data_IF_556894459393
#
_entry.id   IF_556894459393
#
_cell.length_a   1.000
_cell.length_b   1.000
_cell.length_c   1.000
_cell.angle_alpha   90.00
_cell.angle_beta   90.00
_cell.angle_gamma   90.00
#
_symmetry.space_group_name_H-M   'P 1'
#
loop_
_entity.id
_entity.type
_entity.pdbx_description
1 polymer ?
#
# COMPACT_ATOMS: atom_id res chain seq x y z
N UNK A 1 1.70 -71.89 -3.86
CA UNK A 1 2.26 -70.78 -4.79
C UNK A 1 0.91 -69.70 -5.08
N UNK A 2 0.82 -68.91 -5.03
CA UNK A 2 -0.40 -67.68 -5.62
C UNK A 2 -0.30 -67.00 -6.49
N UNK A 3 -1.58 -66.73 -7.57
CA UNK A 3 -1.49 -66.34 -8.88
C UNK A 3 -1.85 -65.12 -8.43
N UNK A 4 -1.48 -64.35 -9.87
CA UNK A 4 -1.53 -62.61 -9.53
C UNK A 4 -2.70 -61.89 -8.89
N UNK A 5 -3.76 -62.44 -8.96
CA UNK A 5 -5.01 -62.14 -8.73
C UNK A 5 -5.36 -62.58 -7.13
N UNK A 6 -5.03 -63.67 -6.92
CA UNK A 6 -4.80 -63.68 -5.02
C UNK A 6 -4.25 -62.56 -4.35
N UNK A 7 -2.84 -62.52 -4.80
CA UNK A 7 -1.87 -61.65 -4.33
C UNK A 7 -2.57 -59.66 -4.50
N UNK A 8 -3.26 -59.72 -5.80
CA UNK A 8 -3.57 -58.67 -5.52
C UNK A 8 -4.60 -58.25 -4.86
N UNK A 9 -5.57 -59.37 -4.34
CA UNK A 9 -7.20 -59.50 -3.46
C UNK A 9 -6.24 -58.85 -2.14
N UNK A 10 -5.00 -60.33 -1.83
CA UNK A 10 -4.54 -59.88 -0.58
C UNK A 10 -4.03 -58.43 -0.16
N UNK A 11 -3.01 -57.86 -1.09
CA UNK A 11 -2.46 -56.43 -1.41
C UNK A 11 -3.37 -55.08 -1.49
N UNK A 12 -5.18 -55.74 -1.51
CA UNK A 12 -6.17 -54.62 -1.44
C UNK A 12 -5.68 -53.37 -2.45
N UNK A 13 -4.49 -54.02 -4.46
CA UNK A 13 -4.46 -53.51 -5.08
C UNK A 13 -5.02 -53.93 -6.48
N UNK A 14 -5.36 -53.26 -7.88
CA UNK A 14 -5.48 -54.04 -8.75
C UNK A 14 -4.69 -54.97 -9.44
N UNK A 15 -4.98 -56.17 -9.85
CA UNK A 15 -4.71 -57.16 -10.62
C UNK A 15 -3.30 -56.62 -11.50
N UNK A 16 -3.79 -55.32 -12.49
CA UNK A 16 -2.87 -54.77 -13.77
C UNK A 16 -1.72 -53.94 -12.58
N UNK A 17 -1.96 -53.26 -11.49
CA UNK A 17 -1.07 -52.85 -10.55
C UNK A 17 0.37 -53.86 -10.23
N UNK A 18 -0.33 -55.09 -10.01
CA UNK A 18 0.55 -56.05 -9.68
C UNK A 18 1.42 -56.70 -10.70
N UNK A 19 1.04 -56.59 -11.42
CA UNK A 19 1.83 -56.87 -13.38
C UNK A 19 2.85 -56.13 -13.00
N UNK A 20 2.33 -54.83 -13.06
CA UNK A 20 3.23 -53.84 -13.69
C UNK A 20 4.13 -54.11 -12.42
N UNK A 21 3.77 -54.23 -10.87
CA UNK A 21 5.64 -54.25 -10.42
C UNK A 21 6.23 -55.46 -10.91
N UNK A 22 5.72 -56.59 -11.05
CA UNK A 22 6.51 -57.77 -11.31
C UNK A 22 7.37 -57.54 -12.89
N UNK A 23 6.92 -56.24 -13.55
CA UNK A 23 7.68 -56.42 -14.84
C UNK A 23 8.60 -54.96 -14.32
N UNK A 24 8.52 -54.22 -13.12
CA UNK A 24 9.38 -53.21 -12.94
C UNK A 24 10.54 -54.45 -11.93
N UNK A 25 10.55 -55.30 -11.70
CA UNK A 25 11.59 -56.16 -11.15
C UNK A 25 12.86 -56.62 -11.98
N UNK A 26 13.86 -56.70 -11.51
CA UNK A 26 14.84 -57.41 -12.28
C UNK A 26 14.47 -58.64 -12.34
N UNK A 27 15.21 -58.95 -13.85
CA UNK A 27 14.69 -60.12 -14.63
C UNK A 27 15.07 -61.47 -13.47
N UNK A 28 15.84 -61.28 -12.95
CA UNK A 28 16.11 -62.44 -12.21
C UNK A 28 15.45 -62.59 -10.65
N UNK A 29 14.39 -61.97 -10.71
CA UNK A 29 13.09 -61.68 -9.59
C UNK A 29 12.34 -61.71 -10.21
N UNK A 30 12.10 -62.26 -11.37
CA UNK A 30 10.62 -62.32 -12.03
C UNK A 30 10.21 -63.24 -11.65
N UNK A 31 8.82 -63.50 -11.94
CA UNK A 31 7.80 -64.29 -11.81
C UNK A 31 8.19 -65.47 -12.79
N UNK A 32 8.46 -66.97 -12.87
CA UNK A 32 8.42 -67.64 -14.01
C UNK A 32 7.06 -68.11 -14.56
N UNK A 33 6.84 -68.57 -15.68
CA UNK A 33 5.66 -69.10 -16.32
C UNK A 33 6.09 -70.55 -16.67
N UNK A 34 5.00 -71.08 -15.50
CA UNK A 34 4.56 -72.55 -15.67
C UNK A 34 3.66 -73.16 -16.23
N UNK A 35 3.36 -73.73 -17.42
CA UNK A 35 2.28 -74.03 -17.87
C UNK A 35 0.90 -72.84 -18.62
N UNK A 36 1.99 -71.97 -19.39
CA UNK A 36 0.78 -70.82 -19.59
C UNK A 36 0.56 -70.03 -18.32
N UNK A 37 0.71 -70.27 -17.23
CA UNK A 37 0.33 -69.34 -16.08
C UNK A 37 1.75 -68.74 -15.36
N UNK A 38 1.58 -67.41 -14.85
CA UNK A 38 2.46 -66.65 -14.44
C UNK A 38 2.34 -66.72 -12.53
N UNK A 39 3.23 -67.97 -11.96
CA UNK A 39 3.35 -68.47 -10.73
C UNK A 39 3.86 -67.45 -9.86
N UNK A 40 3.52 -67.01 -8.58
CA UNK A 40 4.41 -65.94 -7.90
C UNK A 40 4.59 -67.15 -6.48
N UNK A 41 6.01 -67.11 -6.83
CA UNK A 41 6.65 -67.95 -5.67
C UNK A 41 6.72 -67.07 -4.71
N UNK A 42 6.71 -67.49 -3.05
CA UNK A 42 7.10 -66.71 -1.73
C UNK A 42 8.13 -65.54 -1.94
N UNK A 43 9.41 -65.94 -2.37
CA UNK A 43 10.17 -64.64 -3.15
C UNK A 43 9.33 -63.59 -3.67
N UNK A 44 8.91 -63.82 -4.89
CA UNK A 44 8.84 -62.37 -5.91
C UNK A 44 7.77 -62.16 -5.02
N UNK A 45 6.87 -62.78 -4.36
CA UNK A 45 5.55 -61.93 -3.29
C UNK A 45 6.06 -60.79 -2.65
N UNK A 46 7.12 -61.51 -1.68
CA UNK A 46 8.46 -60.47 -0.87
C UNK A 46 8.64 -60.06 -1.62
N UNK A 47 9.56 -59.28 -2.86
CA UNK A 47 10.35 -58.93 -3.84
C UNK A 47 8.83 -57.34 -3.79
N UNK A 48 7.82 -57.69 -4.49
CA UNK A 48 6.62 -56.96 -5.16
C UNK A 48 6.55 -56.23 -3.60
N UNK A 49 5.78 -56.79 -2.63
CA UNK A 49 5.89 -55.66 -1.06
C UNK A 49 6.41 -55.38 -0.66
N UNK A 50 8.05 -55.45 -0.88
CA UNK A 50 9.10 -54.66 -0.64
C UNK A 50 9.09 -53.30 -2.00
N UNK A 51 9.03 -53.83 -2.53
CA UNK A 51 8.76 -52.58 -3.87
C UNK A 51 7.64 -51.27 -4.07
N UNK A 52 6.87 -52.17 -3.56
CA UNK A 52 5.53 -51.26 -3.21
C UNK A 52 5.63 -50.01 -1.87
N UNK A 53 6.32 -51.11 -0.86
CA UNK A 53 6.46 -49.85 -0.08
C UNK A 53 7.27 -48.76 0.48
N UNK A 54 8.74 -49.58 -0.18
CA UNK A 54 9.79 -48.32 -0.64
C UNK A 54 9.38 -46.85 -1.46
N UNK A 55 8.56 -47.46 -3.06
CA UNK A 55 7.86 -46.37 -3.79
C UNK A 55 6.67 -45.48 -3.04
N UNK A 56 5.98 -46.05 -2.01
CA UNK A 56 5.48 -45.25 -1.01
C UNK A 56 5.92 -44.19 -0.31
N UNK A 57 6.98 -44.72 0.24
CA UNK A 57 7.98 -44.04 1.38
C UNK A 57 8.65 -42.75 0.72
N UNK A 58 8.85 -43.14 -0.58
CA UNK A 58 9.38 -42.21 -1.56
C UNK A 58 8.33 -41.34 -1.75
N UNK A 59 8.03 -41.59 -2.27
CA UNK A 59 6.39 -40.46 -2.63
C UNK A 59 6.07 -39.58 -1.17
N UNK A 60 6.12 -40.19 -0.51
CA UNK A 60 5.20 -39.50 0.62
C UNK A 60 6.34 -38.34 1.40
N UNK A 61 7.52 -39.12 1.05
CA UNK A 61 9.15 -37.81 1.85
C UNK A 61 9.27 -36.55 0.47
N UNK A 62 8.99 -36.94 -0.71
CA UNK A 62 9.14 -36.26 -1.44
C UNK A 62 7.85 -35.40 -1.58
N UNK A 63 6.79 -35.19 -1.04
CA UNK A 63 5.55 -34.55 -0.75
C UNK A 63 5.58 -34.07 0.04
N UNK A 64 5.89 -34.22 1.39
CA UNK A 64 6.32 -33.61 2.73
C UNK A 64 7.47 -32.34 2.59
N UNK A 65 8.57 -32.41 1.85
CA UNK A 65 9.91 -31.64 1.54
C UNK A 65 8.99 -30.47 0.41
N UNK A 66 8.10 -30.67 -0.73
CA UNK A 66 7.42 -29.79 -1.63
C UNK A 66 6.17 -28.92 -0.28
N UNK A 67 5.79 -29.57 0.30
CA UNK A 67 4.91 -28.99 1.18
C UNK A 67 5.80 -27.56 2.04
N UNK A 68 7.17 -28.11 2.39
CA UNK A 68 7.61 -27.49 3.63
C UNK A 68 8.12 -26.27 3.11
N UNK A 69 8.66 -26.56 1.67
CA UNK A 69 9.46 -25.41 0.59
C UNK A 69 8.51 -24.51 0.33
N UNK A 70 7.05 -24.94 -0.20
CA UNK A 70 5.82 -23.92 -0.11
C UNK A 70 5.68 -22.80 1.01
N UNK A 71 5.44 -23.49 2.10
CA UNK A 71 5.19 -22.80 3.93
C UNK A 71 6.28 -21.74 3.70
N UNK A 72 7.38 -22.47 3.44
CA UNK A 72 8.62 -21.41 3.64
C UNK A 72 8.53 -20.58 2.76
N UNK A 73 8.47 -20.42 1.62
CA UNK A 73 8.13 -19.41 0.73
C UNK A 73 7.10 -18.56 1.01
N UNK A 74 5.91 -19.45 1.21
CA UNK A 74 4.47 -18.32 1.62
C UNK A 74 5.03 -17.63 3.02
N UNK A 75 5.50 -18.15 3.94
CA UNK A 75 6.07 -17.12 4.89
C UNK A 75 6.99 -15.89 4.75
N UNK A 76 8.03 -16.11 3.91
CA UNK A 76 8.62 -14.61 4.00
C UNK A 76 7.99 -14.12 2.60
N UNK A 77 7.15 -14.44 1.87
CA UNK A 77 6.42 -13.84 0.57
C UNK A 77 5.32 -12.88 2.01
N UNK A 78 4.67 -13.00 2.79
CA UNK A 78 3.86 -12.77 3.63
C UNK A 78 4.48 -11.95 4.59
N UNK A 79 6.23 -12.01 5.38
CA UNK A 79 7.16 -11.06 5.99
C UNK A 79 7.41 -9.64 4.99
N UNK A 80 7.27 -10.25 3.78
CA UNK A 80 7.88 -8.80 2.97
C UNK A 80 6.27 -7.88 2.50
N UNK A 81 5.91 -8.78 2.71
CA UNK A 81 4.46 -7.98 2.34
C UNK A 81 3.48 -7.04 3.58
N UNK A 82 4.17 -7.35 4.83
CA UNK A 82 3.94 -6.89 5.81
C UNK A 82 5.02 -5.82 5.73
N UNK A 83 5.95 -5.77 5.70
CA UNK A 83 7.27 -4.64 5.68
C UNK A 83 6.93 -3.83 4.73
N UNK A 84 6.26 -4.20 3.05
CA UNK A 84 5.71 -3.27 2.45
C UNK A 84 4.84 -2.41 2.69
N UNK A 85 3.68 -3.25 3.45
CA UNK A 85 2.39 -2.09 3.68
C UNK A 85 2.71 -1.56 5.24
N UNK A 86 3.72 -1.80 6.04
CA UNK A 86 4.13 -0.97 6.53
C UNK A 86 4.40 0.35 6.34
N UNK A 87 5.77 -0.02 5.49
CA UNK A 87 6.08 1.36 5.18
C UNK A 87 5.40 2.10 3.98
N UNK A 88 4.19 1.65 3.34
CA UNK A 88 3.39 2.19 2.62
C UNK A 88 2.65 3.16 3.71
N UNK A 89 2.45 2.34 4.63
CA UNK A 89 1.13 3.28 6.07
C UNK A 89 2.05 4.25 6.39
N UNK A 90 3.46 4.01 6.62
CA UNK A 90 4.30 5.50 6.95
C UNK A 90 4.43 6.60 6.08
N UNK A 91 4.50 5.96 4.95
CA UNK A 91 4.33 7.08 3.57
C UNK A 91 2.55 7.95 3.45
N UNK A 92 1.93 7.19 3.76
CA UNK A 92 0.67 7.65 3.77
C UNK A 92 0.70 9.28 4.76
N UNK A 93 0.97 8.38 6.02
CA UNK A 93 0.68 9.08 7.05
C UNK A 93 1.42 10.07 6.89
N UNK A 94 2.66 10.29 6.29
CA UNK A 94 3.62 11.75 5.89
C UNK A 94 3.09 12.65 4.95
N UNK A 95 2.28 11.96 3.68
CA UNK A 95 1.51 12.39 2.76
C UNK A 95 0.12 13.24 3.22
N UNK A 96 -0.14 12.34 4.36
CA UNK A 96 -1.73 13.42 4.99
C UNK A 96 -1.17 14.74 6.06
N UNK A 97 0.16 14.31 6.87
CA UNK A 97 0.90 15.30 7.40
C UNK A 97 1.24 16.71 6.87
N UNK A 98 1.53 16.57 5.51
CA UNK A 98 2.26 17.26 4.62
C UNK A 98 0.71 17.77 3.77
N UNK A 99 -0.16 17.45 3.51
CA UNK A 99 -1.61 18.06 3.20
C UNK A 99 -2.35 18.29 4.10
N UNK A 100 -1.89 18.18 5.55
CA UNK A 100 -2.78 18.98 6.92
C UNK A 100 -2.12 20.63 6.51
N UNK A 101 -0.88 20.40 6.65
CA UNK A 101 -0.01 21.37 6.75
C UNK A 101 -0.32 22.63 5.42
N UNK A 102 -0.40 22.20 4.30
CA UNK A 102 -0.62 22.58 3.00
C UNK A 102 -2.19 23.55 3.52
N UNK A 103 -3.23 22.18 3.75
CA UNK A 103 -4.27 23.20 3.78
C UNK A 103 -4.10 23.87 4.84
N UNK A 104 -3.47 24.22 6.01
CA UNK A 104 -3.56 25.40 7.06
C UNK A 104 -3.01 26.31 6.41
N UNK A 105 -2.17 26.40 5.63
CA UNK A 105 -0.80 27.46 5.00
C UNK A 105 -2.16 28.27 4.08
N UNK A 106 -3.24 27.37 3.13
CA UNK A 106 -3.76 27.71 2.28
C UNK A 106 -5.09 28.85 3.12
N UNK A 107 -5.76 28.17 4.39
CA UNK A 107 -6.46 28.58 4.97
C UNK A 107 -6.39 29.86 6.03
N UNK A 108 -4.77 30.32 6.07
CA UNK A 108 -4.23 31.31 6.45
C UNK A 108 -3.40 32.42 5.37
N UNK A 109 -3.59 32.16 4.11
CA UNK A 109 -3.35 32.68 2.52
C UNK A 109 -4.81 33.58 2.49
N UNK A 110 -5.86 32.49 2.26
CA UNK A 110 -7.42 33.33 2.44
C UNK A 110 -7.75 34.33 3.59
N UNK A 111 -7.31 34.10 5.19
CA UNK A 111 -7.26 35.51 5.99
C UNK A 111 -6.52 36.29 5.40
N UNK A 112 -5.74 36.26 5.08
CA UNK A 112 -4.69 37.17 4.18
C UNK A 112 -5.55 38.33 3.52
N UNK A 113 -5.58 37.58 2.30
CA UNK A 113 -6.02 38.14 1.46
C UNK A 113 -7.25 38.51 1.58
N UNK A 114 -8.85 38.39 2.55
CA UNK A 114 -9.62 39.10 2.92
C UNK A 114 -9.56 39.97 3.88
N UNK A 115 -8.36 40.46 4.83
CA UNK A 115 -8.02 41.19 5.14
C UNK A 115 -7.68 42.13 4.26
N UNK A 116 -6.60 42.12 3.57
CA UNK A 116 -6.17 43.09 2.54
C UNK A 116 -7.40 43.70 2.00
N UNK A 117 -8.48 42.71 1.08
CA UNK A 117 -9.38 43.57 0.40
C UNK A 117 -10.37 44.18 1.69
N UNK A 118 -10.43 44.06 2.78
CA UNK A 118 -11.01 44.70 3.81
C UNK A 118 -10.74 45.98 4.00
N UNK A 119 -9.14 46.13 4.24
CA UNK A 119 -8.58 47.28 4.32
C UNK A 119 -8.29 48.33 2.94
N UNK A 120 -8.28 47.81 1.81
CA UNK A 120 -8.19 48.30 0.27
C UNK A 120 -9.94 49.13 0.51
N UNK A 121 -11.07 48.25 0.63
CA UNK A 121 -12.28 49.00 1.09
C UNK A 121 -12.12 49.83 1.59
N UNK A 122 -11.89 50.37 2.98
CA UNK A 122 -12.08 50.78 4.35
C UNK A 122 -10.96 52.17 3.05
N UNK A 123 -9.84 51.90 2.66
CA UNK A 123 -8.85 52.75 1.89
C UNK A 123 -9.56 53.67 1.03
N UNK A 124 -9.98 53.16 0.44
CA UNK A 124 -11.12 53.71 -1.19
C UNK A 124 -12.31 54.41 -0.51
N UNK A 125 -13.02 53.90 0.46
CA UNK A 125 -13.86 54.59 1.17
C UNK A 125 -13.15 56.06 1.96
N UNK A 126 -12.60 55.90 2.39
CA UNK A 126 -11.47 56.94 2.95
C UNK A 126 -11.38 58.41 2.08
N UNK A 127 -10.68 57.60 0.86
CA UNK A 127 -9.72 58.46 0.09
C UNK A 127 -11.28 59.15 -1.18
N UNK A 128 -12.25 58.52 -1.19
CA UNK A 128 -14.09 59.05 -1.84
C UNK A 128 -14.54 60.43 -0.57
N UNK A 129 -14.41 60.02 0.49
CA UNK A 129 -14.64 61.21 1.93
C UNK A 129 -13.98 62.33 1.41
N UNK A 130 -12.16 62.28 1.43
CA UNK A 130 -11.48 63.47 1.63
C UNK A 130 -11.63 64.23 -0.15
N UNK A 131 -11.77 63.30 -0.82
CA UNK A 131 -12.01 64.20 -2.83
C UNK A 131 -13.21 64.94 -2.17
N UNK A 132 -14.33 64.37 -1.57
CA UNK A 132 -15.39 65.14 -1.33
C UNK A 132 -15.42 66.50 -0.89
N UNK A 133 -14.87 66.01 0.40
CA UNK A 133 -14.31 67.39 1.44
C UNK A 133 -13.61 68.29 0.86
N UNK A 134 -12.56 67.93 -0.21
CA UNK A 134 -11.81 69.05 -1.07
C UNK A 134 -12.28 69.59 -1.81
N UNK A 135 -13.58 68.87 -2.84
CA UNK A 135 -14.40 69.52 -3.86
C UNK A 135 -15.61 70.76 -3.14
N UNK A 136 -16.09 70.00 -1.86
CA UNK A 136 -16.86 70.64 -1.21
C UNK A 136 -15.86 72.06 -0.48
N UNK A 137 -14.80 71.87 0.00
CA UNK A 137 -14.24 73.42 0.42
C UNK A 137 -13.57 74.01 -0.80
N UNK A 138 -13.52 73.62 -1.86
CA UNK A 138 -12.86 74.59 -3.19
C UNK A 138 -14.30 75.54 -3.82
N UNK A 139 -15.61 74.39 -3.35
CA UNK A 139 -16.79 75.08 -3.77
C UNK A 139 -17.20 76.15 -2.89
N UNK A 140 -17.02 76.40 -1.48
CA UNK A 140 -17.14 77.19 -0.85
C UNK A 140 -16.02 78.23 -0.37
N UNK A 141 -15.05 78.23 -0.82
CA UNK A 141 -14.06 78.87 -0.96
C UNK A 141 -14.35 80.31 -2.11
N UNK A 142 -14.96 79.82 -3.40
CA UNK A 142 -15.42 80.67 -4.80
C UNK A 142 -16.73 82.15 -3.95
N UNK A 143 -17.10 81.33 -2.78
CA UNK A 143 -17.95 82.18 -2.28
C UNK A 143 -17.28 83.01 -0.89
N UNK A 144 -16.86 83.46 -0.56
CA UNK A 144 -16.66 84.09 0.54
C UNK A 144 -14.87 84.90 0.57
N UNK A 145 -14.63 85.26 -0.66
CA UNK A 145 -13.60 86.62 -0.81
C UNK A 145 -14.61 87.99 -0.65
N UNK A 146 -14.63 88.24 0.50
CA UNK A 146 -14.96 89.38 1.16
C UNK A 146 -15.41 89.29 2.53
N UNK A 147 -14.17 89.45 3.23
CA UNK A 147 -13.88 90.12 4.27
C UNK A 147 -12.48 89.73 5.24
N UNK A 148 -11.64 90.32 5.32
CA UNK A 148 -10.70 90.72 6.24
C UNK A 148 -10.33 90.05 7.52
N UNK A 149 -8.79 90.23 7.42
CA UNK A 149 -7.81 90.46 8.62
C UNK A 149 -8.05 89.35 9.46
N UNK A 150 -6.75 88.54 10.07
CA UNK A 150 -6.50 88.32 11.17
C UNK A 150 -5.06 87.49 11.44
N UNK A 151 -3.66 88.57 11.94
CA UNK A 151 -2.69 87.56 12.32
C UNK A 151 -2.68 87.04 13.33
N UNK A 152 -2.32 85.61 12.92
CA UNK A 152 -2.05 84.43 14.20
C UNK A 152 -1.39 83.41 13.39
N UNK A 153 -0.02 83.44 13.28
CA UNK A 153 0.37 81.64 12.66
C UNK A 153 0.44 81.16 13.42
N UNK A 154 -0.24 80.55 13.32
CA UNK A 154 -0.42 78.86 13.71
C UNK A 154 0.86 77.99 13.82
N UNK A 155 1.70 77.97 14.59
CA UNK A 155 2.92 76.92 15.15
C UNK A 155 2.37 75.71 14.97
N UNK A 156 3.07 75.06 13.66
CA UNK A 156 2.73 73.39 13.65
C UNK A 156 3.20 72.97 14.23
N UNK A 157 2.60 71.59 14.33
CA UNK A 157 2.09 70.51 15.68
C UNK A 157 4.22 69.88 15.87
N UNK A 158 5.07 69.96 14.88
CA UNK A 158 6.18 69.90 14.84
C UNK A 158 7.10 70.81 15.77
N UNK A 159 6.92 72.39 15.64
CA UNK A 159 7.12 72.95 15.64
C UNK A 159 7.29 73.12 17.68
N UNK A 160 6.26 72.41 17.88
CA UNK A 160 5.76 72.30 19.15
C UNK A 160 6.37 71.14 20.34
N UNK A 161 6.53 70.18 18.78
CA UNK A 161 7.36 69.12 19.64
C UNK A 161 8.70 68.77 19.50
N UNK A 162 9.67 69.77 18.83
CA UNK A 162 11.16 69.55 18.06
C UNK A 162 11.38 71.04 18.01
N UNK A 163 10.93 71.87 18.58
CA UNK A 163 11.73 73.39 19.16
C UNK A 163 12.27 73.39 20.41
N UNK A 164 13.62 73.43 20.09
CA UNK A 164 14.17 73.61 21.27
C UNK A 164 13.62 74.65 22.24
#
# INVERSE_FOLDING_TARGET
MKTVQELADELGVTRQRVQQVLQALPKEKQAKKEKGRLQITEQVETDIKTFMSKKDAIKASKQTSKSDLLANLLKENNATLKDENEFLKEQIKDLQHKLSQEQNLVGQQHKLLDQEQQLHLADQKQITQLKKSETDNQNTKTQTDNHQQDEQSKKGFFERLFGK
#
